data_IF_207719043567
#
_entry.id   IF_207719043567
#
_cell.length_a   1.000
_cell.length_b   1.000
_cell.length_c   1.000
_cell.angle_alpha   90.00
_cell.angle_beta   90.00
_cell.angle_gamma   90.00
#
_symmetry.space_group_name_H-M   'P 1'
#
loop_
_entity.id
_entity.type
_entity.pdbx_description
1 polymer ?
#
# COMPACT_ATOMS: atom_id res chain seq x y z
N UNK A 1 -2.65 1.20 19.66
CA UNK A 1 -2.78 1.93 20.37
C UNK A 1 -2.25 1.99 21.16
N UNK A 2 -3.31 1.06 22.37
CA UNK A 2 -2.57 1.31 24.03
C UNK A 2 -1.22 0.25 24.21
N UNK A 3 -0.75 -0.67 23.50
CA UNK A 3 0.07 -1.14 23.34
C UNK A 3 1.28 -0.13 23.02
N UNK A 4 1.39 0.11 21.78
CA UNK A 4 2.19 0.99 21.06
C UNK A 4 2.13 2.68 22.54
N UNK A 5 1.35 2.75 22.69
CA UNK A 5 1.88 3.51 24.01
C UNK A 5 2.65 3.50 25.25
N UNK A 6 2.21 2.48 25.75
CA UNK A 6 2.88 1.75 26.58
C UNK A 6 4.56 1.22 25.98
N UNK A 7 4.84 0.58 25.40
CA UNK A 7 6.04 0.63 25.13
C UNK A 7 6.86 1.64 24.49
N UNK A 8 6.13 3.14 23.83
CA UNK A 8 6.55 4.63 23.67
C UNK A 8 7.31 5.15 24.95
N UNK A 9 6.22 4.81 26.20
CA UNK A 9 6.24 5.25 27.82
C UNK A 9 7.82 4.81 28.33
N UNK A 10 7.84 2.97 28.09
CA UNK A 10 9.16 2.90 28.20
C UNK A 10 9.89 2.02 27.47
N UNK A 11 9.99 2.90 26.66
CA UNK A 11 11.18 3.19 25.96
C UNK A 11 12.12 4.31 26.21
N UNK A 12 13.39 4.01 25.52
CA UNK A 12 14.79 5.05 25.88
C UNK A 12 14.63 6.32 24.99
N UNK A 13 13.75 6.42 24.30
CA UNK A 13 13.57 7.89 23.56
C UNK A 13 12.09 7.75 23.48
N UNK A 14 11.17 8.51 24.69
CA UNK A 14 10.06 8.84 24.89
C UNK A 14 9.29 9.91 23.61
N UNK A 15 9.86 11.16 23.33
CA UNK A 15 9.60 11.99 22.65
C UNK A 15 9.25 11.78 20.73
N UNK A 16 10.40 10.98 21.06
CA UNK A 16 10.59 10.21 19.36
C UNK A 16 9.49 9.30 18.87
N UNK A 17 9.09 8.25 20.03
CA UNK A 17 8.72 7.13 19.79
C UNK A 17 7.14 7.57 20.23
N UNK A 18 6.96 8.64 20.34
CA UNK A 18 5.45 9.25 20.55
C UNK A 18 4.79 10.27 19.51
N UNK A 19 5.39 10.85 18.91
CA UNK A 19 5.63 12.18 17.80
C UNK A 19 6.14 12.16 16.53
N UNK A 20 7.84 11.46 17.06
CA UNK A 20 8.41 11.75 16.08
C UNK A 20 9.11 12.79 15.70
N UNK A 21 9.53 13.54 14.19
CA UNK A 21 9.59 14.70 14.16
C UNK A 21 8.12 15.05 12.99
N UNK A 22 7.65 14.58 12.59
CA UNK A 22 6.34 14.88 11.73
C UNK A 22 5.60 13.65 11.66
N UNK A 23 4.79 13.03 12.62
CA UNK A 23 4.17 11.84 13.11
C UNK A 23 4.13 10.78 12.09
N UNK A 24 5.81 10.14 11.86
CA UNK A 24 6.37 9.53 11.46
C UNK A 24 5.50 7.92 11.38
N UNK A 25 5.51 7.04 10.67
CA UNK A 25 4.39 6.35 10.15
C UNK A 25 4.81 5.05 11.42
N UNK A 26 5.69 4.67 11.98
CA UNK A 26 5.30 4.45 13.27
C UNK A 26 5.70 4.50 14.40
N UNK A 27 4.96 6.21 14.81
CA UNK A 27 5.00 6.95 15.92
C UNK A 27 3.52 6.28 16.34
N UNK A 28 3.64 6.44 18.12
CA UNK A 28 2.27 6.15 18.63
C UNK A 28 0.99 7.37 18.29
N UNK A 29 1.51 8.83 18.12
CA UNK A 29 0.57 9.71 17.31
C UNK A 29 -0.03 9.29 15.80
N UNK A 30 0.70 8.46 15.05
CA UNK A 30 0.45 7.81 13.72
C UNK A 30 -0.71 7.16 13.99
N UNK A 31 -0.17 6.21 14.62
CA UNK A 31 -1.45 5.10 15.18
C UNK A 31 -2.76 5.58 15.53
N UNK A 32 -2.57 6.35 16.43
CA UNK A 32 -4.06 6.95 17.19
C UNK A 32 -4.58 7.61 16.43
N UNK A 33 -3.67 8.91 15.16
CA UNK A 33 -4.29 9.50 14.00
C UNK A 33 -4.95 8.24 12.88
N UNK A 34 -4.52 6.88 12.92
CA UNK A 34 -5.04 5.83 11.58
C UNK A 34 -6.30 5.27 12.66
N UNK A 35 -6.23 4.84 13.69
CA UNK A 35 -7.57 4.52 14.50
C UNK A 35 -8.63 5.67 14.43
N UNK A 36 -8.30 6.72 14.68
CA UNK A 36 -9.52 8.05 14.45
C UNK A 36 -9.91 7.79 13.30
N UNK A 37 -9.66 7.80 12.28
CA UNK A 37 -9.53 7.39 10.67
C UNK A 37 -10.37 6.27 10.41
N UNK A 38 -10.36 5.07 11.24
CA UNK A 38 -10.85 3.91 11.17
C UNK A 38 -12.38 4.59 11.66
N UNK A 39 -12.42 4.36 12.89
CA UNK A 39 -13.24 4.90 13.54
C UNK A 39 -14.02 5.46 13.27
N UNK A 40 -13.73 6.76 12.73
CA UNK A 40 -14.53 7.94 11.44
C UNK A 40 -15.27 6.45 10.35
N UNK A 41 -14.40 6.04 9.34
CA UNK A 41 -15.16 5.31 8.58
C UNK A 41 -15.94 3.96 8.89
N UNK A 42 -15.86 3.66 10.02
CA UNK A 42 -17.18 2.41 10.66
C UNK A 42 -18.20 3.14 11.18
N UNK A 43 -18.31 4.59 11.68
CA UNK A 43 -19.18 5.27 11.96
C UNK A 43 -20.24 5.75 10.46
N UNK A 44 -20.00 6.27 10.22
CA UNK A 44 -19.77 7.03 8.42
C UNK A 44 -20.47 5.62 7.34
N UNK A 45 -19.34 4.28 7.76
CA UNK A 45 -20.19 3.40 6.67
C UNK A 45 -21.34 2.83 6.91
N UNK A 46 -22.04 3.33 7.51
CA UNK A 46 -23.89 2.90 7.87
C UNK A 46 -24.59 2.81 6.79
N UNK A 47 -24.53 3.83 5.49
CA UNK A 47 -25.60 4.25 4.64
C UNK A 47 -24.65 3.77 3.51
N UNK A 48 -25.80 2.86 2.38
CA UNK A 48 -24.88 2.98 0.70
C UNK A 48 -24.51 4.17 0.28
N UNK A 49 -25.22 5.20 0.39
CA UNK A 49 -24.39 6.65 0.00
C UNK A 49 -23.21 6.80 0.50
N UNK A 50 -23.34 6.78 1.93
CA UNK A 50 -21.79 7.48 2.88
C UNK A 50 -20.80 6.36 2.09
N UNK A 51 -20.66 5.27 1.69
CA UNK A 51 -19.98 4.06 1.51
C UNK A 51 -19.30 4.98 -0.28
N UNK A 52 -20.38 5.05 -0.98
CA UNK A 52 -19.79 5.43 -2.74
C UNK A 52 -19.57 6.58 -2.17
N UNK A 53 -20.07 7.84 -1.18
CA UNK A 53 -19.09 9.28 -1.53
C UNK A 53 -17.91 9.07 -0.85
N UNK A 54 -17.36 8.37 0.08
CA UNK A 54 -16.17 7.84 0.47
C UNK A 54 -15.45 7.38 -0.26
N UNK A 55 -15.97 6.26 -1.23
CA UNK A 55 -14.98 5.98 -2.40
C UNK A 55 -14.79 6.55 -3.67
N UNK A 56 -15.79 7.70 -3.91
CA UNK A 56 -15.83 8.80 -4.51
C UNK A 56 -14.62 9.67 -4.37
N UNK A 57 -14.94 10.16 -3.10
CA UNK A 57 -13.61 10.91 -2.90
C UNK A 57 -12.24 10.53 -2.51
N UNK A 58 -12.03 9.23 -2.09
CA UNK A 58 -10.90 8.51 -2.33
C UNK A 58 -10.12 8.62 -3.73
N UNK A 59 -11.09 8.13 -4.27
CA UNK A 59 -10.86 8.03 -6.25
C UNK A 59 -10.43 9.85 -6.50
N UNK A 60 -11.32 10.41 -5.98
CA UNK A 60 -10.67 11.97 -6.53
C UNK A 60 -9.29 12.17 -5.31
N UNK A 61 -8.86 12.50 -4.88
CA UNK A 61 -7.79 12.70 -3.52
C UNK A 61 -6.96 11.30 -4.53
N UNK A 62 -6.76 10.20 -4.78
CA UNK A 62 -5.96 9.46 -5.18
C UNK A 62 -5.56 10.15 -6.93
N UNK A 63 -6.39 10.77 -7.59
CA UNK A 63 -6.43 11.43 -9.10
C UNK A 63 -5.17 12.39 -8.99
N UNK A 64 -6.12 13.13 -7.55
CA UNK A 64 -5.34 14.53 -7.45
C UNK A 64 -3.40 14.56 -6.92
N UNK A 65 -3.39 13.52 -5.99
CA UNK A 65 -1.99 13.26 -6.01
C UNK A 65 -1.57 12.52 -7.16
N UNK A 66 -1.88 11.79 -8.00
CA UNK A 66 -1.06 10.51 -9.28
C UNK A 66 -0.95 12.15 -9.86
N UNK A 67 -1.69 13.10 -10.19
CA UNK A 67 -1.50 14.43 -11.42
C UNK A 67 -0.40 14.78 -10.38
N UNK A 68 -0.45 15.53 -9.02
CA UNK A 68 0.62 15.80 -8.43
C UNK A 68 1.31 15.55 -8.90
N UNK A 69 2.01 14.63 -8.27
CA UNK A 69 3.14 13.60 -8.49
C UNK A 69 3.71 13.37 -10.05
N UNK A 70 2.78 13.41 -11.02
CA UNK A 70 3.18 13.32 -12.65
C UNK A 70 4.18 14.47 -12.80
N UNK A 71 3.01 16.04 -12.53
CA UNK A 71 3.41 17.09 -12.92
C UNK A 71 4.95 17.15 -12.48
N UNK A 72 5.13 16.63 -11.01
CA UNK A 72 6.55 16.83 -10.40
C UNK A 72 7.51 16.14 -11.04
N UNK A 73 7.32 14.98 -11.77
CA UNK A 73 8.00 14.51 -12.99
C UNK A 73 8.43 15.03 -13.78
N UNK A 74 7.62 15.62 -14.26
CA UNK A 74 7.88 16.19 -15.37
C UNK A 74 8.56 17.96 -15.58
N UNK A 75 7.51 18.71 -14.84
CA UNK A 75 8.42 20.08 -14.42
C UNK A 75 9.48 20.48 -13.78
N UNK A 76 9.68 19.10 -12.57
CA UNK A 76 10.82 18.92 -12.06
C UNK A 76 10.74 18.59 -10.76
N UNK A 77 11.49 18.73 -9.57
CA UNK A 77 11.34 18.64 -8.13
C UNK A 77 11.01 20.09 -7.19
N UNK A 78 11.59 20.75 -7.87
CA UNK A 78 11.30 22.48 -7.69
C UNK A 78 9.73 22.74 -7.13
N UNK A 79 8.89 21.84 -8.78
CA UNK A 79 7.35 22.13 -8.15
C UNK A 79 6.42 21.64 -6.90
N UNK A 80 6.12 22.53 -6.77
CA UNK A 80 5.18 21.85 -5.38
C UNK A 80 6.04 21.67 -4.42
N UNK A 81 7.36 21.77 -4.22
CA UNK A 81 8.39 21.05 -3.25
C UNK A 81 8.05 21.32 -1.95
N UNK A 82 7.24 22.79 -1.19
CA UNK A 82 7.04 22.98 -0.06
C UNK A 82 8.37 23.04 1.04
N UNK A 83 9.39 22.99 0.17
CA UNK A 83 10.91 22.77 1.45
C UNK A 83 11.09 21.72 2.00
N UNK A 84 10.16 20.66 1.65
CA UNK A 84 10.56 19.11 2.16
C UNK A 84 10.61 18.34 0.94
N UNK A 85 10.12 18.24 -0.27
CA UNK A 85 10.04 17.59 -1.38
C UNK A 85 11.04 17.96 -2.08
N UNK A 86 12.01 17.69 -1.91
CA UNK A 86 13.78 18.37 -2.91
C UNK A 86 14.48 17.32 -3.73
N UNK A 87 14.08 16.30 -3.84
CA UNK A 87 14.68 15.20 -4.89
C UNK A 87 13.32 14.44 -5.72
N UNK A 88 13.64 14.36 -7.39
CA UNK A 88 12.80 14.26 -8.11
C UNK A 88 11.99 12.83 -7.85
N UNK A 89 12.54 11.71 -6.65
CA UNK A 89 11.97 10.87 -6.40
C UNK A 89 11.28 10.79 -4.87
N UNK A 90 11.19 11.49 -3.93
CA UNK A 90 10.29 12.35 -2.89
C UNK A 90 8.83 12.24 -3.81
N UNK A 91 7.96 11.68 -2.60
CA UNK A 91 6.41 11.72 -3.22
C UNK A 91 5.71 12.15 -1.76
N UNK A 92 4.72 12.52 -2.30
CA UNK A 92 3.29 12.56 -0.90
C UNK A 92 2.61 11.42 -0.37
N UNK A 93 3.39 10.25 -0.79
CA UNK A 93 2.18 9.21 -0.56
C UNK A 93 3.73 8.17 0.35
N UNK A 94 4.98 8.66 0.34
CA UNK A 94 6.18 7.97 1.09
C UNK A 94 7.67 7.97 0.00
N UNK A 95 7.67 6.37 0.25
CA UNK A 95 8.63 6.53 -0.58
C UNK A 95 8.63 6.15 -2.37
N UNK A 96 9.30 6.39 -2.73
CA UNK A 96 9.37 5.95 -4.71
C UNK A 96 8.64 4.53 -5.05
N UNK A 97 9.25 3.83 -4.22
CA UNK A 97 8.56 2.39 -4.16
C UNK A 97 7.17 2.60 -3.21
N UNK A 98 6.62 2.90 -2.11
CA UNK A 98 5.44 3.25 -1.95
C UNK A 98 4.53 3.88 -2.99
N UNK A 99 4.53 4.44 -3.53
CA UNK A 99 3.96 4.88 -4.81
C UNK A 99 3.62 4.10 -5.57
N UNK A 100 4.41 3.09 -6.16
CA UNK A 100 4.17 2.20 -6.46
C UNK A 100 3.25 1.03 -6.14
N UNK A 101 3.35 0.89 -5.29
CA UNK A 101 2.11 -0.15 -4.09
C UNK A 101 1.34 1.00 -4.20
N UNK A 102 1.22 1.78 -4.00
CA UNK A 102 -0.33 2.75 -3.87
C UNK A 102 -0.80 2.73 -5.44
N UNK A 103 -0.16 3.27 -6.46
CA UNK A 103 -0.50 3.44 -7.83
C UNK A 103 -0.78 1.91 -7.75
N UNK A 104 -0.65 0.85 -7.16
CA UNK A 104 -1.26 -0.67 -7.65
C UNK A 104 -2.19 -0.62 -6.92
N UNK A 105 -2.77 -0.05 -5.48
CA UNK A 105 -3.85 -0.40 -4.95
C UNK A 105 -5.17 0.10 -5.66
N UNK A 106 -5.01 1.62 -6.18
CA UNK A 106 -5.49 2.60 -6.96
C UNK A 106 -6.09 1.93 -8.30
N UNK A 107 -5.19 1.19 -8.80
CA UNK A 107 -5.52 0.29 -10.11
C UNK A 107 -6.69 -0.57 -9.58
N UNK A 108 -6.49 -1.99 -8.92
CA UNK A 108 -7.24 -2.75 -8.13
C UNK A 108 -8.18 -1.94 -7.72
N UNK A 109 -8.25 -0.75 -6.69
CA UNK A 109 -9.62 0.00 -6.78
C UNK A 109 -10.36 -0.07 -8.08
N UNK A 110 -9.98 1.08 -8.83
CA UNK A 110 -10.50 1.14 -10.11
C UNK A 110 -10.82 0.27 -11.03
N UNK A 111 -10.33 -0.91 -11.15
CA UNK A 111 -11.08 -2.05 -11.79
C UNK A 111 -11.82 -2.29 -10.87
N UNK A 112 -12.25 -2.54 -9.87
CA UNK A 112 -13.54 -2.94 -9.04
C UNK A 112 -14.07 -1.90 -9.29
N UNK A 113 -13.90 -0.57 -9.11
CA UNK A 113 -15.57 -0.04 -9.74
C UNK A 113 -16.20 0.31 -10.58
N UNK A 114 -14.51 0.11 -12.06
CA UNK A 114 -15.48 -0.01 -13.44
C UNK A 114 -16.78 -0.64 -13.30
N UNK A 115 -16.48 -2.01 -12.64
CA UNK A 115 -17.83 -2.93 -12.71
C UNK A 115 -18.65 -2.91 -11.43
N UNK A 116 -18.77 -2.19 -10.48
CA UNK A 116 -19.85 -2.32 -9.63
C UNK A 116 -20.60 -0.95 -9.78
N UNK A 117 -20.28 0.45 -10.27
CA UNK A 117 -20.60 1.29 -10.28
C UNK A 117 -21.29 1.81 -11.74
N UNK A 118 -22.19 2.28 -12.21
CA UNK A 118 -22.38 3.08 -14.09
C UNK A 118 -21.66 4.55 -13.25
N UNK A 119 -20.85 5.02 -13.71
CA UNK A 119 -20.73 5.93 -14.19
C UNK A 119 -20.98 7.09 -15.41
N UNK A 120 -21.25 8.59 -15.08
CA UNK A 120 -21.45 9.23 -15.83
C UNK A 120 -20.08 9.30 -16.88
N UNK A 121 -20.41 10.59 -17.73
CA UNK A 121 -18.82 10.65 -19.14
C UNK A 121 -17.99 11.05 -17.97
N UNK A 122 -18.30 11.94 -17.45
CA UNK A 122 -17.06 12.64 -16.18
C UNK A 122 -16.71 11.64 -15.39
N UNK A 123 -16.91 10.66 -14.70
CA UNK A 123 -16.94 9.38 -13.62
C UNK A 123 -16.12 8.33 -14.56
N UNK A 124 -16.42 8.22 -15.75
CA UNK A 124 -15.61 7.35 -16.69
C UNK A 124 -14.22 7.89 -17.29
N UNK A 125 -14.04 9.71 -17.30
CA UNK A 125 -12.48 9.98 -17.82
C UNK A 125 -12.03 9.79 -16.87
N UNK A 126 -12.44 10.52 -15.55
CA UNK A 126 -11.55 10.28 -14.17
C UNK A 126 -10.91 9.02 -13.90
N UNK A 127 -12.04 8.26 -13.85
CA UNK A 127 -11.85 6.78 -13.46
C UNK A 127 -10.23 6.27 -14.61
N UNK A 128 -10.72 6.63 -15.78
CA UNK A 128 -9.52 6.34 -17.22
C UNK A 128 -8.26 7.06 -16.65
N UNK A 129 -8.47 8.49 -16.58
CA UNK A 129 -7.01 9.28 -15.89
C UNK A 129 -6.39 8.32 -15.05
N UNK A 130 -7.08 8.37 -14.30
CA UNK A 130 -6.91 7.58 -12.60
C UNK A 130 -6.27 6.32 -13.26
N UNK A 131 -6.57 5.54 -14.37
CA UNK A 131 -6.00 4.17 -14.31
C UNK A 131 -4.45 4.25 -15.46
N UNK A 132 -5.05 5.20 -16.19
CA UNK A 132 -3.68 5.33 -16.89
C UNK A 132 -2.26 6.18 -16.04
N UNK A 133 -2.87 6.86 -15.51
CA UNK A 133 -1.77 7.84 -14.37
C UNK A 133 -1.47 6.97 -13.18
N UNK A 134 -1.39 5.59 -13.14
CA UNK A 134 -1.55 4.78 -12.15
C UNK A 134 -0.67 3.46 -12.61
N UNK A 135 -0.52 2.89 -13.87
CA UNK A 135 0.22 2.74 -14.96
C UNK A 135 1.19 3.34 -15.01
N UNK A 136 1.40 4.83 -15.49
CA UNK A 136 2.65 5.21 -15.88
C UNK A 136 3.17 5.34 -14.87
N UNK A 137 2.39 5.89 -13.79
CA UNK A 137 3.80 5.78 -11.87
C UNK A 137 4.27 4.25 -11.72
N UNK A 138 3.37 3.37 -11.68
CA UNK A 138 4.22 1.62 -11.83
C UNK A 138 5.51 1.80 -12.88
N UNK A 139 4.96 1.70 -14.01
CA UNK A 139 6.12 2.06 -15.15
C UNK A 139 7.37 2.55 -14.71
N UNK A 140 7.11 3.74 -14.19
CA UNK A 140 8.48 5.05 -13.64
C UNK A 140 9.27 4.34 -12.70
N UNK A 141 8.14 4.00 -11.53
CA UNK A 141 8.88 2.76 -10.74
C UNK A 141 9.48 1.92 -10.77
N UNK A 142 9.18 1.04 -11.29
CA UNK A 142 9.58 -0.50 -12.37
C UNK A 142 9.51 -1.15 -11.09
N UNK A 143 8.58 -1.04 -9.95
CA UNK A 143 8.96 -2.19 -9.14
C UNK A 143 7.95 -3.69 -9.61
N UNK A 144 8.69 -4.11 -9.69
CA UNK A 144 8.44 -6.15 -10.08
C UNK A 144 7.87 -6.63 -9.00
N UNK A 145 7.45 -6.47 -7.97
CA UNK A 145 6.61 -7.35 -7.80
C UNK A 145 5.24 -7.10 -7.64
N UNK A 146 4.75 -5.15 -7.61
CA UNK A 146 3.56 -4.84 -7.89
C UNK A 146 3.40 -5.38 -9.24
N UNK A 147 4.12 -5.17 -10.00
CA UNK A 147 3.59 -6.10 -11.86
C UNK A 147 3.04 -7.06 -12.07
N UNK A 148 3.77 -7.88 -10.89
CA UNK A 148 3.09 -9.50 -10.90
C UNK A 148 1.94 -9.58 -9.98
N UNK A 149 1.61 -9.10 -9.08
CA UNK A 149 0.37 -8.53 -8.35
C UNK A 149 -0.92 -7.92 -8.98
N UNK A 150 -0.65 -7.38 -9.63
CA UNK A 150 -1.61 -6.68 -10.18
C UNK A 150 -1.83 -7.29 -11.27
N UNK A 151 -0.69 -8.08 -12.26
CA UNK A 151 -1.31 -8.63 -13.81
C UNK A 151 -1.81 -10.36 -13.23
N UNK A 152 -1.87 -11.01 -11.85
CA UNK A 152 -2.64 -11.77 -11.60
C UNK A 152 -3.96 -11.54 -11.35
N UNK A 153 -3.79 -10.19 -10.77
CA UNK A 153 -5.26 -9.91 -9.99
C UNK A 153 -6.11 -9.70 -11.72
N UNK A 154 -5.50 -8.67 -12.25
CA UNK A 154 -6.19 -8.39 -13.75
C UNK A 154 -6.84 -9.43 -14.45
N UNK A 155 -5.96 -10.22 -14.67
CA UNK A 155 -5.82 -11.40 -15.19
C UNK A 155 -7.33 -12.06 -14.81
N UNK A 156 -6.99 -12.79 -13.45
CA UNK A 156 -8.36 -13.06 -12.97
C UNK A 156 -9.89 -12.26 -13.44
N UNK A 157 -9.44 -10.98 -12.60
CA UNK A 157 -10.86 -9.92 -13.11
C UNK A 157 -11.07 -10.26 -14.13
N UNK A 158 -10.41 -10.17 -15.64
CA UNK A 158 -10.61 -10.31 -16.66
C UNK A 158 -11.57 -11.50 -17.12
N UNK A 159 -10.99 -12.92 -16.52
CA UNK A 159 -11.62 -14.01 -16.73
C UNK A 159 -12.52 -14.20 -16.08
N UNK A 160 -13.29 -13.72 -15.08
CA UNK A 160 -14.33 -13.88 -14.48
C UNK A 160 -15.35 -12.87 -15.34
N UNK A 161 -15.00 -11.81 -15.79
CA UNK A 161 -15.49 -10.80 -16.69
C UNK A 161 -16.20 -11.38 -17.89
N UNK A 162 -15.45 -12.27 -18.12
CA UNK A 162 -15.77 -12.85 -20.40
C UNK A 162 -16.50 -14.62 -19.14
N UNK A 163 -15.97 -15.09 -18.64
CA UNK A 163 -16.76 -16.12 -17.80
C UNK A 163 -18.24 -16.46 -17.45
N UNK A 164 -18.72 -15.02 -16.79
CA UNK A 164 -19.63 -14.73 -16.23
C UNK A 164 -20.91 -14.78 -17.06
N UNK A 165 -20.68 -14.05 -18.40
CA UNK A 165 -21.55 -13.48 -19.62
C UNK A 165 -21.68 -15.02 -20.22
N UNK A 166 -21.05 -15.83 -20.15
CA UNK A 166 -21.36 -17.61 -21.10
C UNK A 166 -21.07 -18.56 -20.49
N UNK A 167 -20.61 -18.82 -18.79
CA UNK A 167 -20.52 -20.14 -18.28
C UNK A 167 -21.11 -20.01 -17.39
N UNK A 168 -21.39 -19.02 -16.06
CA UNK A 168 -21.87 -19.07 -14.68
C UNK A 168 -23.15 -18.61 -15.01
N UNK A 169 -24.07 -19.00 -16.05
CA UNK A 169 -25.79 -18.64 -15.85
C UNK A 169 -25.68 -19.13 -15.21
N UNK A 170 -26.89 -18.37 -14.07
CA UNK A 170 -28.06 -18.40 -13.55
C UNK A 170 -29.87 -18.63 -14.04
N UNK A 171 -30.33 -19.30 -14.68
CA UNK A 171 -31.32 -18.86 -15.18
C UNK A 171 -32.57 -18.10 -15.15
N UNK A 172 -32.08 -17.02 -13.98
CA UNK A 172 -32.68 -15.75 -13.29
C UNK A 172 -31.88 -14.61 -13.04
N UNK A 173 -31.32 -14.31 -13.76
CA UNK A 173 -30.22 -13.31 -13.47
C UNK A 173 -31.06 -12.40 -15.14
N UNK A 174 -31.07 -11.20 -14.82
CA UNK A 174 -31.50 -10.15 -16.06
C UNK A 174 -30.17 -10.13 -16.93
N UNK A 175 -30.01 -9.74 -18.04
CA UNK A 175 -29.02 -9.73 -18.77
C UNK A 175 -28.40 -8.10 -18.31
N UNK A 176 -27.63 -7.95 -17.78
CA UNK A 176 -26.63 -6.61 -17.45
C UNK A 176 -25.53 -7.22 -17.98
N UNK A 177 -25.56 -6.73 -19.36
CA UNK A 177 -24.01 -6.77 -20.04
C UNK A 177 -23.13 -6.11 -19.59
N UNK A 178 -21.96 -7.03 -20.06
CA UNK A 178 -20.47 -6.29 -19.33
C UNK A 178 -20.79 -5.06 -20.36
N UNK A 179 -20.08 -4.09 -19.45
CA UNK A 179 -19.22 -3.12 -20.56
C UNK A 179 -18.41 -2.73 -21.16
N UNK A 180 -18.57 -2.76 -22.64
CA UNK A 180 -17.34 -2.91 -23.31
C UNK A 180 -15.79 -2.08 -22.78
N UNK A 181 -16.72 -0.65 -22.18
CA UNK A 181 -15.63 0.26 -21.43
C UNK A 181 -14.43 -0.82 -20.40
N UNK A 182 -15.49 -1.23 -19.58
CA UNK A 182 -14.58 -2.13 -18.40
C UNK A 182 -13.84 -2.95 -18.92
N UNK A 183 -14.12 -4.43 -19.89
CA UNK A 183 -13.66 -5.11 -20.68
C UNK A 183 -11.85 -4.27 -21.30
N UNK A 184 -11.94 -3.56 -22.05
CA UNK A 184 -11.12 -2.75 -22.49
C UNK A 184 -10.35 -2.17 -21.41
N UNK A 185 -10.19 -1.27 -20.02
CA UNK A 185 -9.81 -1.19 -19.48
C UNK A 185 -8.98 -1.86 -18.62
N UNK A 186 -9.21 -2.84 -18.62
CA UNK A 186 -9.05 -4.30 -17.21
C UNK A 186 -7.93 -4.83 -18.59
N UNK A 187 -8.58 -5.01 -20.06
CA UNK A 187 -7.58 -5.45 -20.73
C UNK A 187 -6.62 -4.83 -20.92
N UNK A 188 -6.29 -3.50 -21.14
CA UNK A 188 -5.12 -2.52 -20.98
C UNK A 188 -4.26 -2.92 -20.02
N UNK A 189 -4.84 -2.70 -18.46
CA UNK A 189 -4.02 -3.11 -17.30
C UNK A 189 -2.83 -4.61 -17.26
N UNK A 190 -3.91 -5.65 -17.71
CA UNK A 190 -3.71 -6.87 -18.14
C UNK A 190 -2.67 -7.22 -19.19
N UNK A 191 -2.48 -5.93 -20.57
CA UNK A 191 -1.80 -6.33 -21.44
C UNK A 191 -0.27 -5.39 -21.03
N UNK A 192 -0.78 -4.61 -20.52
CA UNK A 192 0.31 -3.57 -19.94
C UNK A 192 1.51 -3.97 -18.36
N UNK A 193 0.97 -5.26 -17.50
CA UNK A 193 1.49 -6.02 -16.47
C UNK A 193 2.22 -6.79 -16.91
N UNK A 194 1.49 -7.36 -18.26
CA UNK A 194 1.95 -8.65 -18.86
C UNK A 194 3.61 -7.90 -19.80
N UNK A 195 3.38 -6.94 -20.34
CA UNK A 195 4.48 -6.32 -20.93
C UNK A 195 5.71 -5.95 -19.77
N UNK A 196 5.27 -5.67 -18.58
CA UNK A 196 6.41 -5.53 -17.77
C UNK A 196 6.82 -6.71 -16.96
N UNK A 197 6.12 -7.35 -16.79
CA UNK A 197 6.37 -8.56 -16.20
C UNK A 197 7.53 -9.29 -17.05
N UNK A 198 7.38 -9.72 -18.58
CA UNK A 198 8.31 -10.28 -19.13
C UNK A 198 9.65 -9.35 -19.83
N UNK A 199 8.96 -7.61 -19.73
CA UNK A 199 10.36 -6.67 -20.29
C UNK A 199 10.99 -6.32 -19.06
N UNK A 200 11.04 -6.26 -17.80
CA UNK A 200 10.92 -5.50 -16.48
C UNK A 200 12.39 -4.67 -16.02
N UNK A 201 13.08 -5.72 -16.97
CA UNK A 201 14.51 -4.77 -16.59
C UNK A 201 15.23 -4.01 -17.67
N UNK A 202 14.59 -4.60 -18.99
CA UNK A 202 14.60 -3.90 -20.05
C UNK A 202 14.05 -2.49 -20.63
N UNK A 203 12.99 -2.81 -20.26
CA UNK A 203 11.98 -1.65 -20.08
C UNK A 203 11.98 -0.57 -18.87
N UNK A 204 12.16 -1.24 -17.80
CA UNK A 204 12.45 -0.13 -16.76
C UNK A 204 13.63 0.92 -17.47
N UNK A 205 14.89 0.01 -17.47
CA UNK A 205 16.18 0.66 -18.18
C UNK A 205 15.90 1.35 -18.81
N UNK A 206 15.09 1.45 -19.94
CA UNK A 206 14.68 2.10 -20.95
C UNK A 206 13.60 3.49 -20.51
N UNK A 207 13.26 3.24 -19.51
CA UNK A 207 12.01 4.03 -19.20
C UNK A 207 12.91 5.32 -18.21
N UNK A 208 13.76 4.40 -17.07
CA UNK A 208 14.74 5.47 -16.55
C UNK A 208 15.73 6.09 -17.54
N UNK A 209 16.28 5.75 -18.33
CA UNK A 209 17.32 6.10 -19.54
C UNK A 209 16.29 7.68 -19.99
N UNK A 210 15.31 7.48 -20.40
CA UNK A 210 14.27 8.32 -20.91
C UNK A 210 13.88 9.40 -19.39
N UNK A 211 13.46 9.30 -18.76
CA UNK A 211 12.55 9.93 -17.86
C UNK A 211 13.99 10.65 -16.93
N UNK A 212 15.31 10.48 -17.11
CA UNK A 212 16.25 10.56 -16.06
C UNK A 212 16.67 9.48 -14.70
N UNK A 213 15.00 9.12 -13.98
CA UNK A 213 14.81 8.94 -13.01
C UNK A 213 15.55 7.12 -12.20
N UNK A 214 16.45 6.93 -11.78
CA UNK A 214 16.79 5.97 -11.51
C UNK A 214 16.64 6.22 -10.04
N UNK A 215 15.84 4.80 -9.70
CA UNK A 215 15.55 4.45 -7.70
C UNK A 215 15.93 2.82 -7.48
N UNK A 216 17.05 2.88 -6.47
CA UNK A 216 17.20 1.74 -5.91
C UNK A 216 16.98 2.09 -4.47
N UNK A 217 15.58 1.54 -3.82
CA UNK A 217 15.35 1.13 -2.35
C UNK A 217 16.08 -0.03 -2.54
N UNK A 218 16.93 0.35 -0.85
CA UNK A 218 17.82 -1.07 -0.24
C UNK A 218 17.00 -0.83 1.06
N UNK A 219 16.91 -2.14 1.44
CA UNK A 219 16.19 -2.61 2.51
C UNK A 219 16.88 -3.44 3.58
N UNK A 220 16.89 -3.95 4.77
CA UNK A 220 17.59 -4.92 5.41
C UNK A 220 16.91 -6.27 4.66
N UNK A 221 17.60 -7.22 4.58
CA UNK A 221 17.01 -8.35 4.62
C UNK A 221 16.25 -9.04 5.85
N UNK A 222 15.20 -10.26 5.88
CA UNK A 222 14.43 -11.03 6.38
C UNK A 222 15.49 -11.36 7.62
N UNK A 223 16.04 -12.15 7.15
CA UNK A 223 17.11 -12.43 8.10
C UNK A 223 17.91 -11.38 9.36
N UNK A 224 18.65 -10.65 8.34
CA UNK A 224 19.11 -9.21 9.22
C UNK A 224 17.72 -8.42 9.98
N UNK A 225 16.81 -8.59 10.18
CA UNK A 225 15.14 -8.30 10.22
C UNK A 225 15.48 -8.67 11.85
N UNK A 226 15.55 -10.48 10.99
CA UNK A 226 15.83 -11.51 12.60
C UNK A 226 16.19 -11.68 13.17
N UNK A 227 17.94 -11.36 12.88
CA UNK A 227 18.37 -11.21 14.09
C UNK A 227 18.22 -9.83 14.49
N UNK A 228 17.64 -8.72 13.98
CA UNK A 228 17.72 -7.48 15.33
C UNK A 228 16.71 -7.87 15.88
N UNK A 229 15.24 -8.94 15.82
CA UNK A 229 14.52 -9.17 16.39
C UNK A 229 14.86 -10.29 17.65
N UNK A 230 15.77 -11.01 16.98
CA UNK A 230 16.71 -12.10 18.47
C UNK A 230 17.31 -11.23 19.48
N UNK A 231 18.32 -9.54 19.13
CA UNK A 231 19.00 -9.21 19.63
C UNK A 231 18.04 -8.32 20.52
N UNK A 232 16.95 -8.10 20.00
CA UNK A 232 15.94 -7.02 20.70
C UNK A 232 15.41 -7.70 22.10
N UNK A 233 15.05 -8.95 21.89
CA UNK A 233 13.99 -9.73 22.49
C UNK A 233 15.28 -10.26 23.68
N UNK A 234 16.57 -10.16 23.58
CA UNK A 234 17.69 -10.28 25.04
C UNK A 234 17.41 -9.47 25.85
N UNK A 235 17.29 -8.17 25.56
CA UNK A 235 16.62 -7.01 26.30
C UNK A 235 15.15 -7.15 27.06
N UNK A 236 14.54 -6.63 25.77
CA UNK A 236 12.61 -6.17 26.43
C UNK A 236 11.74 -7.59 25.27
N UNK A 237 11.66 -8.65 25.59
CA UNK A 237 11.13 -9.54 25.06
C UNK A 237 9.61 -8.96 24.46
N UNK A 238 8.80 -8.38 25.64
CA UNK A 238 7.47 -7.90 25.79
C UNK A 238 7.16 -6.48 24.93
N UNK A 239 7.97 -5.48 24.86
CA UNK A 239 7.88 -4.44 24.49
C UNK A 239 8.33 -3.99 23.38
N UNK A 240 9.31 -4.69 23.57
CA UNK A 240 10.54 -4.66 22.11
C UNK A 240 11.27 -2.91 22.51
N UNK A 241 11.98 -2.36 21.30
CA UNK A 241 12.69 -0.98 21.73
C UNK A 241 11.62 0.15 21.88
N UNK A 242 10.67 0.40 21.54
CA UNK A 242 9.80 1.24 21.38
C UNK A 242 9.51 2.00 20.04
N UNK A 243 7.81 1.89 19.66
CA UNK A 243 7.58 2.90 18.15
C UNK A 243 8.43 3.56 17.91
N UNK A 244 8.78 3.92 16.36
CA UNK A 244 9.83 4.47 15.89
C UNK A 244 10.76 4.14 16.20
N UNK A 245 11.41 3.74 16.86
CA UNK A 245 12.98 3.18 17.22
C UNK A 245 13.51 2.32 16.64
N UNK A 246 13.26 2.07 15.35
CA UNK A 246 13.96 1.25 14.53
C UNK A 246 15.42 1.21 13.96
N UNK A 247 15.74 2.44 14.04
CA UNK A 247 16.97 2.84 13.43
C UNK A 247 17.94 2.56 14.71
N UNK A 248 17.57 2.77 15.65
CA UNK A 248 18.03 2.18 16.97
C UNK A 248 18.82 1.33 17.27
N UNK A 249 17.90 -0.05 16.99
CA UNK A 249 17.88 -1.31 17.03
C UNK A 249 19.27 -1.66 16.28
N UNK A 250 18.70 -1.15 14.74
CA UNK A 250 19.83 -1.33 13.79
C UNK A 250 21.28 -0.64 13.81
N UNK A 251 21.33 0.40 14.37
CA UNK A 251 22.46 1.10 15.13
C UNK A 251 23.28 0.20 15.94
N UNK A 252 22.83 -0.47 17.36
CA UNK A 252 23.09 -1.36 18.17
C UNK A 252 23.14 -2.63 18.08
N UNK A 253 22.43 -3.23 16.85
CA UNK A 253 22.67 -4.72 17.17
C UNK A 253 23.21 -5.30 15.06
N UNK A 254 23.21 -4.41 14.68
CA UNK A 254 23.42 -4.69 13.01
C UNK A 254 24.74 -5.20 13.04
N UNK A 255 24.72 -7.04 12.53
CA UNK A 255 25.70 -7.37 12.12
C UNK A 255 26.86 -6.87 11.75
N UNK A 256 28.10 -7.07 12.62
CA UNK A 256 29.34 -6.25 11.82
C UNK A 256 29.84 -6.70 10.36
N UNK A 257 29.73 -7.53 10.04
CA UNK A 257 29.60 -8.22 8.44
C UNK A 257 29.42 -7.08 8.10
N UNK A 258 28.14 -5.76 8.01
CA UNK A 258 27.35 -5.12 7.31
C UNK A 258 28.42 -4.11 7.02
N UNK A 259 29.20 -3.81 8.17
CA UNK A 259 30.54 -2.66 8.49
C UNK A 259 31.02 -3.15 7.30
N UNK A 260 31.61 -4.02 6.38
CA UNK A 260 32.44 -4.28 5.41
C UNK A 260 31.81 -3.99 4.08
N UNK A 261 30.02 -3.67 4.09
CA UNK A 261 29.85 -3.48 2.74
C UNK A 261 29.36 -2.12 2.27
N UNK A 262 29.14 -1.32 1.00
CA UNK A 262 28.83 -0.06 0.80
C UNK A 262 27.51 0.43 1.92
N UNK A 263 26.93 -0.46 2.88
CA UNK A 263 25.70 0.26 3.58
C UNK A 263 25.91 0.40 4.69
N UNK A 264 27.54 0.54 5.25
CA UNK A 264 27.66 0.31 6.61
C UNK A 264 27.78 1.38 7.58
N UNK A 265 27.36 2.70 6.73
CA UNK A 265 26.82 3.84 7.18
C UNK A 265 25.57 4.57 6.84
N UNK A 266 24.70 3.42 6.13
CA UNK A 266 23.78 3.57 6.02
C UNK A 266 22.35 3.35 7.37
N UNK A 267 21.25 4.13 7.60
CA UNK A 267 20.75 4.23 8.54
C UNK A 267 19.45 3.52 8.28
N UNK A 268 18.64 2.73 8.34
CA UNK A 268 17.64 2.07 7.82
C UNK A 268 16.38 2.12 9.39
N UNK A 269 15.51 2.94 8.70
CA UNK A 269 14.37 3.20 9.46
C UNK A 269 12.98 2.56 9.90
N UNK A 270 13.40 1.13 8.78
CA UNK A 270 11.96 -0.38 9.31
C UNK A 270 13.34 -1.30 8.49
N UNK A 271 12.76 -2.58 8.64
CA UNK A 271 13.06 -3.55 8.54
C UNK A 271 13.11 -3.97 6.59
N UNK A 272 13.07 -5.66 6.80
CA UNK A 272 12.42 -6.18 5.53
C UNK A 272 10.85 -5.24 4.98
N UNK A 273 9.87 -5.22 6.09
CA UNK A 273 8.48 -4.55 6.18
C UNK A 273 8.26 -4.29 7.12
N UNK A 274 6.73 -3.60 7.00
CA UNK A 274 6.15 -3.19 8.19
C UNK A 274 6.28 -4.30 9.36
N UNK A 275 5.51 -5.59 9.07
CA UNK A 275 5.01 -6.75 9.85
C UNK A 275 6.36 -6.68 10.46
N UNK A 276 7.75 -7.13 10.31
CA UNK A 276 8.79 -7.87 10.94
C UNK A 276 9.13 -6.32 11.23
N UNK A 277 9.36 -5.19 11.11
CA UNK A 277 9.74 -4.32 11.80
C UNK A 277 8.60 -3.51 12.99
N UNK A 278 7.73 -3.65 13.23
CA UNK A 278 6.73 -4.18 14.44
C UNK A 278 7.37 -4.90 15.47
N UNK A 279 7.79 -6.39 15.27
CA UNK A 279 8.33 -7.37 15.70
C UNK A 279 9.53 -6.68 17.14
N UNK A 280 10.61 -5.64 16.20
CA UNK A 280 11.33 -5.32 16.69
C UNK A 280 10.93 -3.95 17.83
N UNK A 281 9.90 -3.06 16.83
CA UNK A 281 9.24 -1.46 17.88
C UNK A 281 8.58 -2.12 18.99
N UNK A 282 7.76 -2.73 18.82
CA UNK A 282 6.90 -3.05 19.45
C UNK A 282 6.64 -4.23 20.57
N UNK A 283 7.77 -5.35 20.42
CA UNK A 283 7.68 -6.98 21.27
C UNK A 283 7.23 -7.42 20.62
N UNK A 284 7.10 -8.87 21.24
CA UNK A 284 6.34 -9.62 21.11
C UNK A 284 4.50 -9.65 21.62
N UNK A 285 4.17 -8.45 22.06
CA UNK A 285 3.25 -7.58 22.32
C UNK A 285 2.25 -7.21 21.48
N UNK A 286 2.92 -6.23 20.45
CA UNK A 286 2.56 -6.02 19.53
C UNK A 286 2.64 -6.96 18.09
N UNK A 287 3.62 -8.09 18.31
CA UNK A 287 3.38 -8.80 17.04
C UNK A 287 2.22 -9.95 17.49
N UNK A 288 1.56 -10.53 18.75
CA UNK A 288 0.51 -11.17 19.42
C UNK A 288 -0.64 -9.95 18.34
N UNK A 289 -1.08 -8.66 19.24
CA UNK A 289 -1.97 -7.44 18.40
C UNK A 289 -2.03 -7.90 17.12
N UNK A 290 -0.84 -7.97 16.67
CA UNK A 290 -1.58 -7.92 14.69
C UNK A 290 -1.85 -9.45 14.35
N UNK A 291 -1.27 -9.86 14.91
CA UNK A 291 -1.71 -11.70 14.64
C UNK A 291 -3.45 -11.64 14.97
N UNK A 292 -3.45 -11.68 16.39
CA UNK A 292 -4.73 -11.55 16.26
C UNK A 292 -6.03 -10.32 15.42
N UNK A 293 -5.64 -9.60 15.38
CA UNK A 293 -6.14 -8.41 14.34
C UNK A 293 -6.67 -9.79 13.24
N UNK A 294 -5.45 -9.78 12.53
CA UNK A 294 -5.31 -10.48 11.13
C UNK A 294 -6.24 -12.10 11.31
N UNK A 295 -6.34 -12.58 12.59
CA UNK A 295 -7.17 -13.61 12.32
C UNK A 295 -8.76 -13.38 12.46
N UNK A 296 -9.03 -12.00 13.42
CA UNK A 296 -10.46 -11.54 13.61
C UNK A 296 -10.77 -10.95 12.35
N UNK A 297 -9.75 -10.27 11.26
CA UNK A 297 -9.81 -9.66 10.12
C UNK A 297 -10.42 -11.07 9.32
N UNK A 298 -10.01 -12.13 9.13
CA UNK A 298 -10.02 -12.82 8.61
C UNK A 298 -11.49 -13.84 8.98
N UNK A 299 -11.45 -13.94 9.97
CA UNK A 299 -13.10 -14.77 10.51
C UNK A 299 -13.59 -14.02 10.34
N UNK A 300 -13.78 -12.66 10.48
CA UNK A 300 -14.96 -11.56 9.50
C UNK A 300 -15.56 -11.48 8.31
N UNK A 301 -14.36 -11.58 7.67
CA UNK A 301 -14.32 -12.24 6.10
C UNK A 301 -14.90 -13.04 5.78
N UNK A 302 -14.85 -14.05 6.48
CA UNK A 302 -15.27 -15.91 6.47
C UNK A 302 -17.28 -15.48 6.80
N UNK A 303 -17.40 -14.94 7.67
CA UNK A 303 -19.01 -14.69 8.17
C UNK A 303 -18.91 -14.16 7.43
N UNK A 304 -18.96 -13.29 6.79
CA UNK A 304 -19.79 -12.15 6.03
C UNK A 304 -19.72 -12.74 4.53
N UNK A 305 -18.70 -13.38 4.13
CA UNK A 305 -18.96 -14.51 2.80
C UNK A 305 -20.01 -15.99 2.96
N UNK A 306 -20.37 -15.81 4.32
CA UNK A 306 -21.17 -17.54 4.50
C UNK A 306 -22.17 -17.30 4.06
N UNK A 307 -22.76 -18.00 3.33
CA UNK A 307 -24.24 -18.06 2.78
C UNK A 307 -25.66 -18.29 4.07
N UNK A 308 -25.00 -18.09 4.94
CA UNK A 308 -26.24 -18.05 6.38
C UNK A 308 -26.57 -16.90 6.42
N UNK A 309 -25.51 -15.47 5.76
CA UNK A 309 -26.01 -14.09 6.16
C UNK A 309 -26.13 -13.42 4.55
N UNK A 310 -26.40 -14.17 3.96
CA UNK A 310 -26.60 -13.37 2.35
C UNK A 310 -28.09 -13.82 2.68
N UNK A 311 -28.54 -14.81 3.03
CA UNK A 311 -29.95 -14.87 3.02
C UNK A 311 -31.02 -14.00 4.12
N UNK A 312 -29.81 -13.50 5.30
CA UNK A 312 -30.68 -12.10 5.83
C UNK A 312 -30.34 -10.77 5.40
N UNK A 313 -29.81 -10.52 4.39
CA UNK A 313 -29.19 -9.37 3.66
C UNK A 313 -29.80 -9.08 2.55
N UNK A 314 -31.00 -10.14 1.83
CA UNK A 314 -31.15 -9.42 0.83
C UNK A 314 -30.46 -9.58 -0.42
N UNK A 315 -29.43 -10.37 -0.59
CA UNK A 315 -29.14 -10.52 -1.78
C UNK A 315 -29.08 -11.86 -2.71
#
# INVERSE_FOLDING_TARGET
MLLASASALLSGDRQDSLWGNSLEVQTVGFFVLMGMVITASLMIGKSKLAITKLFIFSGLVSLLLLVIQTLRLFLGPEFLSFNQFLASTSTYVGSFNDLALFSGLVLLVSMILIQGVSFGWLGRVALSLTTILSLLMLAIVNFSFVWLIIGTLSLLMLLYLLSKDTWLRLENEERKNTSPFAVAMILLVVLTSLVFVVGGNNLGSAISKMTGISYLEVRPSFDATMDLVRATYSNNVLLGVGPNRFEDAWRQYKDPIINETNFWSTDFTAGNGFIPTLFVTTGLAGALAIVVFLLAFIYAAIVLLSPLNLKTVGI
#
